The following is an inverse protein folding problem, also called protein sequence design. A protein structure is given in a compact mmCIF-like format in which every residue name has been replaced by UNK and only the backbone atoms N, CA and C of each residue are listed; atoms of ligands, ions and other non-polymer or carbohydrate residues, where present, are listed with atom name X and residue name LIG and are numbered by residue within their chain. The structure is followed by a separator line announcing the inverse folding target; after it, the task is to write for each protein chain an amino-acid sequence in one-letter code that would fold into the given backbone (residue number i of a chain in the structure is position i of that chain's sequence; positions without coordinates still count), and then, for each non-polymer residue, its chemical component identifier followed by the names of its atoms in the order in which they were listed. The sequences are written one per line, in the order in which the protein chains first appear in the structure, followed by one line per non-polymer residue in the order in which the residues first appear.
data_IF_924488126351
#
_entry.id   IF_924488126351
#
_cell.length_a   1.000
_cell.length_b   1.000
_cell.length_c   1.000
_cell.angle_alpha   90.00
_cell.angle_beta   90.00
_cell.angle_gamma   90.00
#
_symmetry.space_group_name_H-M   'P 1'
#
loop_
_entity.id
_entity.type
_entity.pdbx_description
1 polymer ?
#
# COMPACT_ATOMS: atom_id res chain seq x y z
N UNK A 1 15.98 -11.62 -17.33
CA UNK A 1 15.09 -11.68 -17.98
C UNK A 1 14.08 -10.90 -17.32
N UNK A 2 13.09 -10.11 -17.40
CA UNK A 2 11.88 -9.48 -16.93
C UNK A 2 11.50 -9.72 -15.25
N UNK A 3 11.60 -8.29 -14.62
CA UNK A 3 11.52 -7.63 -13.68
C UNK A 3 9.69 -7.74 -14.21
N UNK A 4 8.99 -8.61 -13.56
CA UNK A 4 7.28 -8.46 -14.24
C UNK A 4 6.77 -7.61 -12.97
N UNK A 5 6.98 -6.16 -13.42
CA UNK A 5 6.11 -5.29 -13.05
C UNK A 5 4.49 -6.01 -12.53
N UNK A 6 4.33 -6.36 -11.46
CA UNK A 6 3.16 -7.42 -10.82
C UNK A 6 2.23 -6.86 -10.49
N UNK A 7 2.11 -5.68 -10.94
CA UNK A 7 0.91 -4.23 -10.43
C UNK A 7 -0.26 -4.66 -10.63
N UNK A 8 -0.99 -5.49 -9.69
CA UNK A 8 -2.65 -5.50 -10.25
C UNK A 8 -2.93 -4.70 -11.54
N UNK A 9 -3.67 -6.00 -12.72
CA UNK A 9 -4.39 -5.29 -13.47
C UNK A 9 -5.48 -4.57 -12.84
N UNK A 10 -6.06 -3.47 -13.42
CA UNK A 10 -7.17 -2.66 -13.11
C UNK A 10 -8.02 -3.23 -12.52
N UNK A 11 -8.64 -4.38 -13.47
CA UNK A 11 -9.61 -5.78 -13.20
C UNK A 11 -9.60 -6.32 -11.63
N UNK A 12 -8.46 -6.63 -11.53
CA UNK A 12 -7.97 -6.75 -10.39
C UNK A 12 -8.53 -6.62 -9.13
N UNK A 13 -8.03 -4.83 -9.12
CA UNK A 13 -8.22 -3.93 -8.11
C UNK A 13 -9.92 -3.69 -8.08
N UNK A 14 -10.32 -3.59 -8.90
CA UNK A 14 -11.59 -3.65 -8.91
C UNK A 14 -13.01 -4.90 -8.01
N UNK A 15 -12.12 -6.40 -8.15
CA UNK A 15 -12.58 -7.48 -7.53
C UNK A 15 -12.40 -7.25 -6.08
N UNK A 16 -11.26 -6.42 -5.35
CA UNK A 16 -11.06 -6.67 -4.17
C UNK A 16 -11.80 -5.20 -3.62
N UNK A 17 -12.02 -4.13 -4.39
CA UNK A 17 -12.77 -2.83 -3.71
C UNK A 17 -13.69 -3.30 -2.95
N UNK A 18 -14.34 -3.82 -2.81
CA UNK A 18 -16.04 -4.51 -1.92
C UNK A 18 -14.90 -4.68 -0.30
N UNK A 19 -14.07 -5.32 -0.79
CA UNK A 19 -13.36 -5.75 0.50
C UNK A 19 -12.35 -4.56 1.40
N UNK A 20 -11.73 -3.76 0.48
CA UNK A 20 -11.53 -2.86 1.06
C UNK A 20 -11.86 -1.88 1.78
N UNK A 21 -13.69 -1.78 1.34
CA UNK A 21 -14.51 -1.16 1.80
C UNK A 21 -14.57 -1.15 2.72
N UNK A 22 -14.77 -2.81 3.27
CA UNK A 22 -15.09 -3.28 4.30
C UNK A 22 -14.26 -3.06 5.39
N UNK A 23 -13.37 -3.05 5.35
CA UNK A 23 -11.86 -2.94 6.17
C UNK A 23 -11.73 -1.26 6.32
N UNK A 24 -11.84 -0.16 5.42
CA UNK A 24 -12.37 0.87 5.81
C UNK A 24 -13.21 1.41 6.82
N UNK A 25 -14.57 0.81 6.93
CA UNK A 25 -15.08 0.60 7.61
C UNK A 25 -15.06 0.17 8.64
N UNK A 26 -14.21 -0.61 8.96
CA UNK A 26 -13.62 -1.58 10.37
C UNK A 26 -12.87 -0.18 10.97
N UNK A 27 -11.89 0.25 10.44
CA UNK A 27 -10.32 0.75 10.63
C UNK A 27 -11.64 2.37 11.09
N UNK A 28 -12.37 2.78 10.54
CA UNK A 28 -13.09 3.80 10.77
C UNK A 28 -14.17 4.13 12.26
N UNK A 29 -14.82 2.45 12.67
CA UNK A 29 -15.39 2.27 13.81
C UNK A 29 -14.26 1.87 14.68
N UNK A 30 -12.96 1.87 14.41
CA UNK A 30 -11.50 1.75 15.40
C UNK A 30 -11.17 2.83 15.77
N UNK A 31 -11.93 3.73 15.42
CA UNK A 31 -11.27 5.65 15.85
C UNK A 31 -10.63 5.91 14.46
N UNK A 32 -9.94 5.58 13.31
CA UNK A 32 -9.48 5.72 11.75
C UNK A 32 -10.12 6.50 10.89
N UNK A 33 -11.12 7.82 11.36
CA UNK A 33 -11.95 8.33 10.24
C UNK A 33 -11.17 8.13 8.90
N UNK A 34 -9.90 9.01 9.12
CA UNK A 34 -9.10 9.26 7.94
C UNK A 34 -8.60 7.98 6.78
N UNK A 35 -8.82 6.89 7.11
CA UNK A 35 -8.69 6.06 5.91
C UNK A 35 -9.52 5.38 5.36
N UNK A 36 -9.09 6.04 4.48
CA UNK A 36 -10.49 5.71 3.28
C UNK A 36 -10.37 4.19 2.48
N UNK A 37 -11.23 4.04 2.17
CA UNK A 37 -11.25 3.03 0.99
C UNK A 37 -10.03 2.65 0.19
N UNK A 38 -9.06 4.13 -0.55
CA UNK A 38 -8.14 3.87 -1.29
C UNK A 38 -7.35 4.09 -0.91
N UNK A 39 -7.32 4.14 0.50
CA UNK A 39 -6.21 4.03 1.37
C UNK A 39 -5.44 2.59 0.83
N UNK A 40 -6.58 1.60 1.70
CA UNK A 40 -6.29 0.23 1.98
C UNK A 40 -6.14 -0.56 0.41
N UNK A 41 -6.81 0.09 -0.69
CA UNK A 41 -6.55 -1.04 -1.73
C UNK A 41 -4.72 0.17 -2.07
N UNK A 42 -4.12 1.05 -2.21
CA UNK A 42 -3.29 1.07 -2.16
C UNK A 42 -2.02 1.08 -1.19
N UNK A 43 -2.26 0.59 0.29
CA UNK A 43 -1.47 -0.52 0.42
C UNK A 43 -1.29 -2.18 -0.09
N UNK A 44 -2.47 -2.35 -0.85
CA UNK A 44 -2.20 -3.56 -1.24
C UNK A 44 -1.65 -3.79 -2.33
N UNK A 45 -1.66 -2.65 -3.44
CA UNK A 45 -1.68 -2.75 -4.73
C UNK A 45 -0.17 -1.90 -4.84
N UNK A 46 0.40 -1.20 -4.02
CA UNK A 46 1.77 -0.77 -4.12
C UNK A 46 2.84 -1.08 -3.17
N UNK A 47 2.11 -1.54 -2.18
CA UNK A 47 3.56 -2.16 -1.39
C UNK A 47 2.72 -3.57 -0.99
N UNK A 48 2.36 -4.12 -0.19
CA UNK A 48 1.50 -5.52 0.10
C UNK A 48 2.18 -6.76 -0.95
N UNK A 49 1.33 -6.53 -2.29
CA UNK A 49 1.13 -7.24 -3.24
C UNK A 49 2.47 -6.65 -4.49
N UNK A 50 3.27 -5.39 -4.23
CA UNK A 50 4.31 -5.20 -5.25
C UNK A 50 5.34 -6.44 -6.01
N UNK A 51 5.20 -7.59 -5.12
CA UNK A 51 6.80 -8.27 -4.95
C UNK A 51 6.06 -9.44 -5.33
N UNK A 52 4.86 -9.96 -4.90
CA UNK A 52 3.95 -11.21 -4.99
C UNK A 52 2.56 -11.31 -4.46
N UNK A 53 1.80 -11.34 -6.05
CA UNK A 53 0.16 -11.08 -5.51
C UNK A 53 -0.26 -12.27 -4.98
N UNK A 54 -0.91 -12.38 -4.10
CA UNK A 54 -1.64 -14.02 -4.10
C UNK A 54 -2.24 -15.01 -5.14
N UNK A 55 -2.08 -16.32 -5.43
CA UNK A 55 -2.86 -16.97 -6.68
C UNK A 55 -4.11 -17.10 -6.56
N UNK A 56 -4.75 -17.26 -5.55
CA UNK A 56 -6.04 -16.80 -4.82
C UNK A 56 -7.22 -15.72 -4.50
N UNK A 57 -8.24 -16.19 -5.45
CA UNK A 57 -8.64 -14.87 -4.45
C UNK A 57 -9.47 -15.11 -3.07
N UNK A 58 -9.39 -16.33 -2.47
CA UNK A 58 -9.33 -16.53 -0.82
C UNK A 58 -7.97 -15.95 -0.20
N UNK A 59 -7.04 -16.19 -0.52
CA UNK A 59 -6.12 -15.57 -0.07
C UNK A 59 -6.11 -14.08 -0.14
N UNK A 60 -6.34 -13.49 -1.12
CA UNK A 60 -6.70 -12.47 -1.02
C UNK A 60 -7.69 -12.05 -0.27
N UNK A 61 -8.44 -11.95 -0.33
CA UNK A 61 -9.95 -11.61 0.72
C UNK A 61 -9.18 -11.75 2.35
N UNK A 62 -8.18 -12.84 2.65
CA UNK A 62 -7.80 -13.38 3.87
C UNK A 62 -6.85 -12.38 4.30
N UNK A 63 -5.93 -12.10 3.43
CA UNK A 63 -4.76 -10.61 3.55
C UNK A 63 -5.52 -9.57 3.86
N UNK A 64 -6.66 -9.16 3.18
CA UNK A 64 -7.38 -7.88 3.18
C UNK A 64 -7.80 -8.22 4.88
N UNK A 65 -8.25 -9.13 5.10
CA UNK A 65 -9.38 -9.13 6.34
C UNK A 65 -7.92 -9.43 7.70
N UNK A 66 -6.91 -9.98 7.06
CA UNK A 66 -5.93 -9.87 9.12
C UNK A 66 -5.28 -8.70 8.78
N UNK A 67 -5.77 -8.05 7.59
CA UNK A 67 -4.57 -6.17 8.16
C UNK A 67 -4.93 -5.62 9.15
N UNK A 68 -3.90 -5.34 9.84
CA UNK A 68 -3.90 -4.38 11.28
C UNK A 68 -3.70 -3.45 10.72
N UNK A 69 -4.15 -2.27 12.11
CA UNK A 69 -3.96 -1.03 11.65
C UNK A 69 -2.54 -0.32 12.10
N UNK A 70 -1.29 -1.70 12.90
CA UNK A 70 -0.10 -1.47 12.95
C UNK A 70 0.66 -1.58 11.66
N UNK A 71 0.11 -2.76 10.94
CA UNK A 71 0.83 -2.90 9.72
C UNK A 71 0.66 -1.80 8.64
N UNK A 72 -0.41 -0.71 8.71
CA UNK A 72 -0.75 -0.30 7.81
C UNK A 72 0.01 1.31 7.82
N UNK A 73 -0.15 1.57 9.44
CA UNK A 73 0.96 3.26 9.99
C UNK A 73 2.17 2.66 9.67
N UNK A 74 2.77 1.16 10.13
CA UNK A 74 4.33 0.86 9.17
C UNK A 74 4.33 1.02 7.95
N UNK A 75 3.54 1.01 6.71
CA UNK A 75 3.75 1.27 5.46
C UNK A 75 3.65 2.46 5.52
N UNK A 76 2.69 3.39 6.05
CA UNK A 76 2.70 4.82 6.10
C UNK A 76 4.18 5.64 6.12
N UNK A 77 4.50 5.36 7.53
CA UNK A 77 5.98 5.42 7.57
C UNK A 77 7.19 5.15 6.81
N UNK A 78 6.96 3.99 6.13
CA UNK A 78 8.13 3.85 5.53
C UNK A 78 7.33 4.27 3.56
N UNK A 79 6.16 4.76 3.50
CA UNK A 79 5.96 5.91 2.26
C UNK A 79 6.89 7.36 2.79
N UNK A 80 6.66 7.56 4.12
CA UNK A 80 6.69 8.94 3.64
C UNK A 80 8.59 8.89 4.10
N UNK A 81 9.34 8.18 4.58
CA UNK A 81 10.32 7.90 4.73
C UNK A 81 11.16 8.12 3.51
N UNK A 82 11.02 7.15 2.37
CA UNK A 82 11.31 6.94 0.87
C UNK A 82 11.19 8.47 0.15
N UNK A 83 9.65 8.58 0.57
CA UNK A 83 9.84 9.79 -0.54
C UNK A 83 10.13 11.15 -0.17
N UNK A 84 10.42 11.77 1.09
CA UNK A 84 10.69 13.24 1.62
C UNK A 84 12.25 13.04 1.50
N UNK A 85 13.55 12.21 0.87
CA UNK A 85 14.61 12.20 0.75
C UNK A 85 14.64 12.70 -0.47
N UNK A 86 15.35 14.25 -0.75
CA UNK A 86 15.23 14.88 -2.11
C UNK A 86 16.63 14.28 -2.60
N UNK A 87 16.42 13.99 -4.02
CA UNK A 87 17.29 13.10 -4.51
C UNK A 87 18.94 13.86 -4.41
N UNK A 88 19.70 13.13 -4.49
CA UNK A 88 21.04 13.44 -4.15
C UNK A 88 21.37 14.32 -5.82
N UNK A 89 20.88 13.88 -6.44
CA UNK A 89 21.18 14.76 -7.88
C UNK A 89 20.87 16.92 -7.07
N UNK A 90 19.99 16.79 -6.27
CA UNK A 90 19.55 18.63 -5.69
C UNK A 90 20.74 18.94 -4.81
N UNK A 91 21.71 17.67 -4.49
CA UNK A 91 22.44 18.43 -3.25
C UNK A 91 23.55 18.73 -4.34
N UNK A 92 24.36 20.24 -4.26
CA UNK A 92 24.84 20.95 -4.45
C UNK A 92 26.55 20.62 -3.87
N UNK A 93 27.51 19.48 -4.41
CA UNK A 93 28.55 19.24 -3.26
C UNK A 93 29.37 20.21 -3.58
N UNK A 94 29.36 21.36 -4.49
CA UNK A 94 30.22 22.58 -4.26
C UNK A 94 29.69 22.84 -3.30
N UNK A 95 28.98 23.57 -2.41
CA UNK A 95 28.46 23.99 -1.50
C UNK A 95 28.69 23.75 0.06
N UNK A 96 29.51 22.21 -0.60
CA UNK A 96 30.42 21.81 0.97
C UNK A 96 31.76 21.55 0.72
N UNK A 97 32.16 22.73 -0.14
CA UNK A 97 33.67 22.83 -0.09
C UNK A 97 34.04 24.36 -0.15
#
# INVERSE_FOLDING_TARGET
MKKTNNSLSKWQSLLIQPLCQKKAREFKRAGYPKISRHDVEKYFTDFAWKHQLPASYRERKQAIKQLSINQYFDYLQLEATVYDVPSLDHIDIQSLL
#
